data_IF_730631836954
#
_entry.id   IF_730631836954
#
_cell.length_a   1.000
_cell.length_b   1.000
_cell.length_c   1.000
_cell.angle_alpha   90.00
_cell.angle_beta   90.00
_cell.angle_gamma   90.00
#
_symmetry.space_group_name_H-M   'P 1'
#
loop_
_entity.id
_entity.type
_entity.pdbx_description
1 polymer ?
#
# COMPACT_ATOMS: atom_id res chain seq x y z
N UNK A 1 10.34 -33.27 -3.47
CA UNK A 1 10.33 -32.17 -4.64
C UNK A 1 10.74 -31.22 -3.58
N UNK A 2 11.85 -30.60 -4.22
CA UNK A 2 12.12 -29.17 -3.74
C UNK A 2 11.50 -27.89 -3.88
N UNK A 3 10.58 -27.42 -3.15
CA UNK A 3 9.41 -26.25 -4.25
C UNK A 3 11.03 -25.19 -3.79
N UNK A 4 10.65 -24.03 -5.15
CA UNK A 4 12.17 -23.75 -5.77
C UNK A 4 11.75 -22.13 -4.89
N UNK A 5 12.73 -21.54 -4.38
CA UNK A 5 12.91 -19.92 -3.53
C UNK A 5 11.56 -19.25 -4.37
N UNK A 6 11.41 -18.90 -5.70
CA UNK A 6 10.27 -18.46 -6.51
C UNK A 6 9.12 -18.30 -6.28
N UNK A 7 8.65 -20.19 -5.77
CA UNK A 7 7.39 -20.62 -5.72
C UNK A 7 7.15 -20.31 -4.36
N UNK A 8 7.99 -20.36 -3.17
CA UNK A 8 7.78 -19.90 -1.75
C UNK A 8 7.39 -18.89 -1.75
N UNK A 9 8.31 -17.74 -2.14
CA UNK A 9 8.22 -16.25 -2.38
C UNK A 9 6.79 -15.41 -2.85
N UNK A 10 6.58 -16.18 -4.26
CA UNK A 10 5.54 -15.84 -4.88
C UNK A 10 3.95 -16.67 -4.16
N UNK A 11 4.17 -17.67 -3.22
CA UNK A 11 2.73 -17.89 -2.28
C UNK A 11 2.91 -17.22 -1.17
N UNK A 12 3.72 -16.71 -0.21
CA UNK A 12 4.03 -15.81 0.96
C UNK A 12 3.17 -14.44 -0.05
N UNK A 13 4.07 -13.71 -0.79
CA UNK A 13 3.17 -12.54 -1.51
C UNK A 13 2.04 -12.60 -1.84
N UNK A 14 1.52 -13.46 -2.72
CA UNK A 14 -0.21 -13.98 -2.98
C UNK A 14 -0.98 -13.47 -1.78
N UNK A 15 -0.59 -14.78 -1.07
CA UNK A 15 -1.19 -14.51 -0.04
C UNK A 15 -2.00 -13.54 1.12
N UNK A 16 -0.46 -12.92 1.01
CA UNK A 16 -0.51 -11.34 2.09
C UNK A 16 -1.47 -10.41 1.12
N UNK A 17 -1.16 -10.52 0.04
CA UNK A 17 -1.98 -9.44 -0.95
C UNK A 17 -3.31 -10.11 -0.81
N UNK A 18 -3.39 -11.32 -1.11
CA UNK A 18 -5.00 -11.31 -0.42
C UNK A 18 -5.80 -11.24 0.48
N UNK A 19 -5.28 -11.86 1.20
CA UNK A 19 -5.45 -11.07 3.03
C UNK A 19 -6.12 -9.48 2.96
N UNK A 20 -5.39 -8.42 2.57
CA UNK A 20 -5.02 -7.32 2.64
C UNK A 20 -6.55 -6.55 1.84
N UNK A 21 -6.58 -7.21 0.40
CA UNK A 21 -7.92 -7.13 -0.22
C UNK A 21 -9.29 -7.95 0.44
N UNK A 22 -8.73 -8.76 0.82
CA UNK A 22 -10.19 -9.31 1.53
C UNK A 22 -10.57 -8.29 3.02
N UNK A 23 -9.46 -7.93 3.64
CA UNK A 23 -9.71 -6.83 4.87
C UNK A 23 -9.91 -5.68 4.38
N UNK A 24 -9.57 -4.96 2.84
CA UNK A 24 -10.02 -3.71 2.86
C UNK A 24 -11.40 -3.81 2.09
N UNK A 25 -12.13 -4.90 1.29
CA UNK A 25 -13.26 -5.79 1.37
C UNK A 25 -14.51 -5.36 2.52
N UNK A 26 -13.95 -6.31 3.21
CA UNK A 26 -14.78 -6.64 4.39
C UNK A 26 -14.85 -5.22 5.14
N UNK A 27 -13.77 -3.88 5.20
CA UNK A 27 -13.91 -2.85 5.46
C UNK A 27 -15.21 -1.70 5.16
N UNK A 28 -14.98 -1.94 3.63
CA UNK A 28 -15.78 -1.44 2.85
C UNK A 28 -17.49 -2.22 3.21
N UNK A 29 -17.39 -3.28 2.97
CA UNK A 29 -18.63 -3.75 3.65
C UNK A 29 -19.51 -3.52 4.95
N UNK A 30 -18.50 -3.18 6.08
CA UNK A 30 -18.91 -2.55 7.36
C UNK A 30 -19.37 -1.04 7.39
N UNK A 31 -18.59 -0.27 6.54
CA UNK A 31 -19.06 1.01 6.30
C UNK A 31 -20.59 1.19 6.11
N UNK A 32 -20.61 -0.06 4.61
CA UNK A 32 -22.33 0.00 3.67
C UNK A 32 -22.94 -0.47 4.91
N UNK A 33 -22.97 -1.68 5.68
CA UNK A 33 -23.93 -2.09 6.47
C UNK A 33 -24.15 -0.77 7.93
N UNK A 34 -23.13 -0.15 8.50
CA UNK A 34 -23.10 1.15 8.89
C UNK A 34 -24.06 1.81 9.01
N UNK A 35 -24.42 2.29 7.37
CA UNK A 35 -24.76 3.29 6.44
C UNK A 35 -26.22 3.16 6.70
N UNK A 36 -26.44 1.39 6.60
CA UNK A 36 -27.79 1.12 6.31
C UNK A 36 -28.71 0.89 7.61
N UNK A 37 -27.80 1.01 8.93
CA UNK A 37 -28.68 0.53 10.06
C UNK A 37 -28.17 1.82 10.49
N UNK A 38 -28.07 3.00 10.30
CA UNK A 38 -27.83 4.43 10.99
C UNK A 38 -26.34 4.21 11.90
N UNK A 39 -25.57 3.26 11.92
CA UNK A 39 -25.00 2.80 13.17
C UNK A 39 -23.44 3.83 12.88
N UNK A 40 -22.42 3.87 13.75
CA UNK A 40 -21.02 4.21 13.69
C UNK A 40 -20.20 2.79 13.23
N UNK A 41 -19.30 3.31 12.24
CA UNK A 41 -18.09 2.34 12.15
C UNK A 41 -16.90 2.65 11.84
N UNK A 42 -16.40 2.12 13.21
CA UNK A 42 -14.85 3.10 13.48
C UNK A 42 -14.94 4.58 13.87
N UNK A 43 -16.02 4.57 14.39
CA UNK A 43 -16.35 6.49 15.04
C UNK A 43 -16.89 6.83 13.99
N UNK A 44 -16.75 6.43 12.76
CA UNK A 44 -17.37 7.32 11.27
C UNK A 44 -18.79 7.01 10.90
N UNK A 45 -19.86 8.16 10.39
CA UNK A 45 -20.83 7.85 10.34
C UNK A 45 -21.25 7.98 8.57
N UNK A 46 -21.58 6.81 7.48
CA UNK A 46 -21.79 6.82 6.59
C UNK A 46 -23.26 7.33 6.16
N UNK A 47 -23.25 7.39 4.95
CA UNK A 47 -25.31 7.54 4.47
C UNK A 47 -24.79 6.73 2.88
N UNK A 48 -25.50 6.31 2.31
CA UNK A 48 -25.64 6.23 0.98
C UNK A 48 -26.33 6.93 0.32
N UNK A 49 -25.39 7.36 -0.72
CA UNK A 49 -25.82 8.56 -1.93
C UNK A 49 -25.85 8.04 -3.17
N UNK A 50 -26.23 8.72 -4.19
CA UNK A 50 -26.07 8.21 -5.97
C UNK A 50 -25.30 9.44 -6.44
N UNK A 51 -24.32 8.81 -7.35
CA UNK A 51 -23.27 9.56 -7.87
C UNK A 51 -23.95 10.30 -8.89
N UNK A 52 -23.31 11.45 -9.82
CA UNK A 52 -23.77 12.00 -10.74
C UNK A 52 -24.20 10.97 -11.83
N UNK A 53 -23.51 9.38 -11.90
CA UNK A 53 -23.84 8.13 -12.64
C UNK A 53 -25.24 7.81 -12.25
N UNK A 54 -25.82 7.94 -11.12
CA UNK A 54 -26.87 7.20 -10.89
C UNK A 54 -26.43 5.80 -9.87
N UNK A 55 -25.04 5.43 -9.65
CA UNK A 55 -24.79 4.50 -8.79
C UNK A 55 -24.98 5.25 -7.66
N UNK A 56 -24.82 3.57 -6.53
CA UNK A 56 -24.62 3.83 -5.00
C UNK A 56 -23.52 4.46 -4.78
N UNK A 57 -23.33 5.42 -4.32
CA UNK A 57 -22.22 6.07 -3.31
C UNK A 57 -22.21 5.91 -2.07
N UNK A 58 -20.79 5.54 -1.23
CA UNK A 58 -21.12 5.75 0.19
C UNK A 58 -20.26 6.94 0.67
N UNK A 59 -20.86 8.00 1.20
CA UNK A 59 -20.34 9.19 1.44
C UNK A 59 -20.64 9.20 3.11
N UNK A 60 -18.74 9.41 3.41
CA UNK A 60 -18.87 9.79 5.32
C UNK A 60 -19.59 11.30 5.42
N UNK A 61 -20.46 11.14 6.19
CA UNK A 61 -21.40 11.98 6.43
C UNK A 61 -20.49 13.14 7.75
N UNK A 62 -20.62 14.75 6.81
CA UNK A 62 -20.34 15.10 8.37
C UNK A 62 -21.56 15.72 8.72
N UNK A 63 -21.67 16.03 10.06
CA UNK A 63 -22.42 16.13 11.16
C UNK A 63 -22.20 18.14 10.59
N UNK A 64 -23.48 18.36 11.16
CA UNK A 64 -23.72 19.82 11.14
C UNK A 64 -22.54 20.81 11.59
N UNK A 65 -21.60 20.10 12.39
CA UNK A 65 -20.39 21.23 13.04
C UNK A 65 -19.19 20.57 12.25
N UNK A 66 -19.20 20.01 10.79
CA UNK A 66 -18.06 19.83 9.81
C UNK A 66 -16.72 19.45 10.71
N UNK A 67 -16.62 19.73 11.81
CA UNK A 67 -15.00 19.83 11.97
C UNK A 67 -15.01 18.25 12.98
N UNK A 68 -15.79 17.60 13.29
CA UNK A 68 -15.76 16.58 14.23
C UNK A 68 -15.32 15.00 13.13
N UNK A 69 -15.79 14.89 11.94
CA UNK A 69 -15.67 13.62 11.21
C UNK A 69 -13.93 13.84 10.21
N UNK A 70 -13.72 15.04 10.63
CA UNK A 70 -12.54 15.37 10.23
C UNK A 70 -11.02 15.24 11.16
N UNK A 71 -11.79 15.52 12.36
CA UNK A 71 -10.80 15.45 13.60
C UNK A 71 -10.59 13.60 13.87
N UNK A 72 -11.95 12.74 13.77
CA UNK A 72 -12.15 11.16 13.74
C UNK A 72 -11.48 10.70 12.74
N UNK A 73 -11.42 10.85 11.42
CA UNK A 73 -10.69 10.51 10.45
C UNK A 73 -8.88 10.39 10.44
N UNK A 74 -9.10 11.99 11.06
CA UNK A 74 -7.51 12.42 11.49
C UNK A 74 -7.12 11.33 12.38
N UNK A 75 -7.75 11.23 13.52
CA UNK A 75 -7.50 10.38 14.49
C UNK A 75 -7.33 8.92 14.50
N UNK A 76 -8.21 8.46 13.10
CA UNK A 76 -7.93 7.06 12.56
C UNK A 76 -6.53 6.80 12.05
N UNK A 77 -6.26 7.88 11.33
CA UNK A 77 -5.55 7.69 9.99
C UNK A 77 -4.09 8.09 10.82
N UNK A 78 -3.95 9.23 11.90
CA UNK A 78 -2.55 9.31 13.07
C UNK A 78 -2.81 7.83 14.12
N UNK A 79 -3.55 7.07 14.48
CA UNK A 79 -3.97 5.42 15.08
C UNK A 79 -3.20 4.61 13.95
N UNK A 80 -4.04 4.13 12.70
CA UNK A 80 -3.15 3.66 12.22
C UNK A 80 -1.95 3.61 11.17
N UNK A 81 -1.58 5.16 11.36
CA UNK A 81 0.12 4.86 11.14
C UNK A 81 0.83 4.61 12.20
N UNK A 82 0.88 5.19 13.25
CA UNK A 82 1.40 5.00 14.79
C UNK A 82 1.37 3.13 14.92
N UNK A 83 0.54 2.63 14.92
CA UNK A 83 0.49 1.39 14.17
C UNK A 83 1.40 0.84 13.94
N UNK A 84 0.98 1.35 12.56
CA UNK A 84 1.73 0.56 11.25
C UNK A 84 3.49 0.80 11.65
N UNK A 85 3.38 1.63 12.28
CA UNK A 85 5.40 2.27 12.84
C UNK A 85 5.62 1.57 13.63
N UNK A 86 5.12 0.92 14.48
CA UNK A 86 5.30 -0.17 15.67
C UNK A 86 5.33 -1.28 15.46
N UNK A 87 4.71 -1.75 14.08
CA UNK A 87 4.54 -2.99 13.55
C UNK A 87 5.96 -3.28 12.71
N UNK A 88 6.36 -2.26 12.00
CA UNK A 88 7.12 -2.13 11.20
C UNK A 88 8.74 -2.32 12.13
N UNK A 89 8.64 -1.01 12.82
CA UNK A 89 9.35 -1.51 13.91
C UNK A 89 9.83 -2.96 14.67
N UNK A 90 8.53 -3.79 15.05
CA UNK A 90 8.82 -5.32 15.79
C UNK A 90 8.88 -6.04 14.56
N UNK A 91 8.82 -5.97 13.56
CA UNK A 91 9.33 -6.76 11.96
C UNK A 91 10.49 -6.31 12.34
N UNK A 92 11.34 -5.02 11.83
CA UNK A 92 12.63 -5.50 12.03
C UNK A 92 13.23 -5.94 12.99
N UNK A 93 13.02 -5.23 14.51
CA UNK A 93 13.64 -6.52 15.70
C UNK A 93 13.93 -7.90 15.65
N UNK A 94 12.41 -8.28 15.09
CA UNK A 94 11.92 -9.86 15.14
C UNK A 94 13.12 -10.57 14.25
N UNK A 95 13.17 -9.67 12.62
CA UNK A 95 14.43 -9.73 11.81
C UNK A 95 15.94 -10.10 12.27
N UNK A 96 16.03 -9.17 13.14
CA UNK A 96 17.43 -8.95 13.47
C UNK A 96 17.72 -9.71 14.50
N UNK A 97 16.62 -10.46 15.70
CA UNK A 97 16.59 -11.41 16.54
C UNK A 97 16.87 -13.18 15.86
N UNK A 98 16.63 -13.36 14.91
CA UNK A 98 16.01 -14.16 14.27
C UNK A 98 15.07 -15.03 14.89
N UNK A 99 13.35 -14.21 14.81
CA UNK A 99 12.40 -15.04 14.95
C UNK A 99 12.09 -15.90 14.20
N UNK A 100 10.99 -16.61 14.54
CA UNK A 100 10.63 -17.57 14.10
C UNK A 100 9.53 -16.92 12.94
N UNK A 101 9.78 -17.65 11.71
CA UNK A 101 8.98 -17.42 10.53
C UNK A 101 7.30 -17.25 10.66
N UNK A 102 6.74 -17.65 11.57
CA UNK A 102 5.60 -17.58 11.83
C UNK A 102 5.54 -16.18 12.35
N UNK A 103 6.08 -15.22 13.43
CA UNK A 103 5.88 -13.98 14.09
C UNK A 103 5.80 -13.08 12.86
N UNK A 104 7.53 -13.45 11.76
CA UNK A 104 7.52 -12.16 10.39
C UNK A 104 5.69 -12.30 9.69
N UNK A 105 5.75 -13.34 9.25
CA UNK A 105 4.31 -13.90 8.52
C UNK A 105 3.09 -13.24 9.28
N UNK A 106 2.81 -12.97 10.70
CA UNK A 106 2.10 -12.71 11.44
C UNK A 106 1.86 -11.30 11.20
N UNK A 107 3.15 -10.53 11.52
CA UNK A 107 3.50 -8.99 11.15
C UNK A 107 3.48 -8.60 10.19
N UNK A 108 3.57 -9.07 9.04
CA UNK A 108 3.52 -8.57 7.76
C UNK A 108 2.05 -8.73 7.53
N UNK A 109 1.19 -9.55 8.06
CA UNK A 109 0.03 -9.57 7.75
C UNK A 109 -0.83 -8.51 8.85
N UNK A 110 -0.59 -8.06 9.68
CA UNK A 110 -0.45 -6.99 10.68
C UNK A 110 -0.85 -5.70 9.88
N UNK A 111 0.68 -5.30 9.25
CA UNK A 111 0.88 -4.54 8.46
C UNK A 111 -0.28 -3.91 7.98
N UNK A 112 -0.79 -5.34 6.73
CA UNK A 112 -1.99 -5.17 5.41
C UNK A 112 -3.31 -4.96 6.64
N UNK A 113 -3.42 -5.69 7.43
CA UNK A 113 -4.87 -5.04 8.48
C UNK A 113 -5.05 -3.54 8.44
N UNK A 114 -3.62 -3.12 9.32
CA UNK A 114 -3.64 -1.65 9.68
C UNK A 114 -3.82 -0.53 8.96
N UNK A 115 -3.43 -0.93 7.61
CA UNK A 115 -3.58 -0.32 6.61
C UNK A 115 -4.69 -0.50 5.77
N UNK A 116 -5.42 -1.33 6.31
CA UNK A 116 -6.84 -1.43 5.52
C UNK A 116 -7.75 -0.73 5.89
N UNK A 117 -8.27 -0.15 6.53
CA UNK A 117 -9.77 0.88 6.87
C UNK A 117 -8.54 2.05 6.72
N UNK A 118 -7.84 2.65 6.13
CA UNK A 118 -7.11 3.77 5.72
C UNK A 118 -7.58 3.56 3.76
N UNK A 119 -6.76 2.73 3.72
CA UNK A 119 -7.14 2.18 1.79
C UNK A 119 -8.31 2.04 1.69
N UNK A 120 -9.35 1.48 2.61
CA UNK A 120 -10.63 1.42 1.95
C UNK A 120 -11.99 3.02 2.43
N UNK A 121 -11.00 3.82 3.06
CA UNK A 121 -11.38 5.46 2.95
C UNK A 121 -11.17 6.28 1.70
N UNK A 122 -9.70 5.62 1.82
CA UNK A 122 -9.38 6.31 0.12
C UNK A 122 -10.37 5.86 -0.97
N UNK A 123 -10.60 4.39 -0.83
CA UNK A 123 -12.05 3.95 -2.10
C UNK A 123 -13.02 4.60 -1.66
N UNK A 124 -13.14 4.68 -0.57
CA UNK A 124 -14.78 4.71 -0.57
C UNK A 124 -14.98 6.63 -1.22
N UNK A 125 -13.96 7.31 -1.17
CA UNK A 125 -13.45 9.37 -0.77
C UNK A 125 -13.43 9.07 -2.53
N UNK A 126 -12.74 7.94 -3.21
CA UNK A 126 -12.32 8.34 -4.71
C UNK A 126 -14.08 7.98 -5.79
N UNK A 127 -14.69 7.60 -5.36
CA UNK A 127 -15.26 6.81 -6.22
C UNK A 127 -15.39 5.41 -5.90
N UNK A 128 -16.02 4.20 -5.64
CA UNK A 128 -15.62 3.20 -5.50
C UNK A 128 -14.76 2.31 -7.10
N UNK A 129 -15.50 2.66 -8.37
CA UNK A 129 -15.20 2.03 -9.16
C UNK A 129 -13.94 2.54 -9.73
N UNK A 130 -13.49 4.03 -9.16
CA UNK A 130 -12.38 4.35 -9.78
C UNK A 130 -11.13 3.77 -8.67
N UNK A 131 -11.41 3.40 -7.23
CA UNK A 131 -10.82 2.73 -6.46
C UNK A 131 -10.17 0.93 -6.89
N UNK A 132 -11.57 0.44 -7.04
CA UNK A 132 -10.72 -0.97 -8.17
C UNK A 132 -10.31 -0.75 -9.44
N UNK A 133 -10.30 -0.15 -10.53
CA UNK A 133 -9.71 0.68 -11.14
C UNK A 133 -7.99 0.52 -10.81
N UNK A 134 -7.26 1.69 -9.61
CA UNK A 134 -6.80 1.52 -9.43
C UNK A 134 -5.68 0.26 -8.49
N UNK A 135 -6.79 -0.32 -7.91
CA UNK A 135 -5.94 -1.66 -7.38
C UNK A 135 -5.99 -2.62 -8.36
N UNK A 136 -6.63 -2.79 -9.20
CA UNK A 136 -6.43 -3.49 -10.79
C UNK A 136 -5.65 -3.33 -11.65
N UNK A 137 -5.06 -2.38 -11.58
CA UNK A 137 -3.61 -1.66 -12.32
C UNK A 137 -3.00 -1.83 -11.71
N UNK A 138 -2.33 -2.03 -9.85
CA UNK A 138 -1.55 -2.22 -9.56
C UNK A 138 -0.94 -3.73 -9.12
N UNK A 139 -1.84 -4.51 -8.99
CA UNK A 139 -1.62 -5.58 -9.37
C UNK A 139 -1.39 -6.27 -10.56
N UNK A 140 -1.97 -5.74 -12.18
CA UNK A 140 -1.75 -6.13 -12.99
C UNK A 140 0.15 -5.78 -13.46
N UNK A 141 0.17 -4.40 -13.03
CA UNK A 141 1.45 -4.00 -13.03
C UNK A 141 2.22 -4.80 -12.23
N UNK A 142 2.18 -5.31 -10.87
CA UNK A 142 3.17 -5.85 -10.46
C UNK A 142 3.34 -7.19 -11.30
N UNK A 143 2.24 -8.16 -11.35
CA UNK A 143 2.30 -9.28 -12.13
C UNK A 143 3.22 -9.41 -13.81
N UNK A 144 2.57 -7.94 -14.09
CA UNK A 144 3.49 -7.56 -15.69
C UNK A 144 5.43 -7.37 -15.08
N UNK A 145 5.58 -6.74 -14.31
CA UNK A 145 7.06 -6.81 -13.40
C UNK A 145 7.51 -8.36 -13.16
N UNK A 146 6.48 -8.74 -12.40
CA UNK A 146 6.92 -10.41 -12.13
C UNK A 146 7.85 -10.77 -13.19
N UNK A 147 6.77 -10.93 -14.35
CA UNK A 147 7.10 -11.72 -15.77
C UNK A 147 8.36 -11.00 -16.77
N UNK A 148 8.18 -9.81 -16.52
CA UNK A 148 9.45 -8.83 -16.93
C UNK A 148 10.67 -9.36 -16.46
N UNK A 149 11.24 -9.00 -15.09
CA UNK A 149 12.34 -9.80 -14.19
C UNK A 149 12.38 -11.42 -14.26
N UNK A 150 11.44 -11.87 -14.42
CA UNK A 150 11.58 -13.82 -14.08
C UNK A 150 12.13 -14.10 -15.65
N UNK A 151 11.39 -13.32 -17.28
CA UNK A 151 11.41 -14.43 -18.05
C UNK A 151 12.47 -13.43 -19.39
N UNK A 152 12.72 -11.75 -19.17
CA UNK A 152 13.31 -11.32 -19.96
C UNK A 152 14.94 -11.76 -20.15
N UNK A 153 15.51 -12.13 -19.56
CA UNK A 153 16.65 -13.06 -19.37
C UNK A 153 17.82 -11.22 -19.33
N UNK A 154 17.21 -10.70 -18.94
CA UNK A 154 17.85 -9.35 -18.50
C UNK A 154 18.66 -9.16 -17.10
N UNK A 155 20.08 -8.87 -17.29
CA UNK A 155 20.62 -8.71 -15.99
C UNK A 155 20.09 -7.22 -15.27
N UNK A 156 19.08 -7.11 -14.48
CA UNK A 156 18.77 -6.09 -13.58
C UNK A 156 19.74 -5.72 -12.51
N UNK A 157 20.82 -6.21 -12.61
CA UNK A 157 21.52 -5.55 -11.42
C UNK A 157 22.19 -4.25 -11.01
N UNK A 158 21.95 -3.26 -12.22
CA UNK A 158 22.81 -2.17 -12.92
C UNK A 158 21.44 -1.42 -12.05
N UNK A 159 20.44 -1.54 -11.92
CA UNK A 159 19.08 -0.73 -11.44
C UNK A 159 19.33 -0.89 -10.15
N UNK A 160 19.68 -1.15 -8.77
CA UNK A 160 20.38 -1.47 -7.85
C UNK A 160 20.43 -0.48 -6.99
N UNK A 161 21.62 0.51 -7.85
CA UNK A 161 22.30 1.74 -7.57
C UNK A 161 21.08 3.01 -7.35
N UNK A 162 20.63 2.97 -9.06
CA UNK A 162 19.67 3.72 -9.06
C UNK A 162 18.30 3.99 -7.99
N UNK A 163 17.69 2.60 -7.80
CA UNK A 163 16.72 2.32 -6.78
C UNK A 163 17.15 3.20 -5.73
N UNK A 164 18.37 2.89 -4.87
CA UNK A 164 18.51 3.79 -3.68
C UNK A 164 18.63 5.06 -3.98
N UNK A 165 19.50 5.57 -4.83
CA UNK A 165 18.99 7.03 -4.82
C UNK A 165 17.73 7.55 -4.73
N UNK A 166 16.87 6.99 -5.83
CA UNK A 166 15.33 7.37 -6.14
C UNK A 166 14.67 7.08 -5.05
N UNK A 167 14.84 6.07 -4.12
CA UNK A 167 13.94 5.93 -3.04
C UNK A 167 13.80 6.93 -1.74
N UNK A 168 15.68 7.41 -2.35
CA UNK A 168 15.88 8.16 -0.71
C UNK A 168 15.35 9.59 -1.22
N UNK A 169 15.69 9.82 -2.31
CA UNK A 169 14.85 11.23 -3.10
C UNK A 169 12.89 11.11 -2.39
N UNK A 170 12.72 10.64 -3.00
CA UNK A 170 11.15 9.61 -2.36
C UNK A 170 10.83 10.13 -1.09
N UNK A 171 11.83 9.30 -0.10
CA UNK A 171 11.83 9.16 1.66
C UNK A 171 11.67 10.97 1.63
N UNK A 172 12.61 11.54 1.31
CA UNK A 172 13.23 12.94 1.43
C UNK A 172 11.74 13.88 1.46
N UNK A 173 11.34 13.86 -0.06
CA UNK A 173 9.81 14.63 -0.07
C UNK A 173 8.96 14.19 0.70
N UNK A 174 8.80 12.97 0.64
CA UNK A 174 7.77 12.70 1.85
C UNK A 174 7.58 13.00 3.21
N UNK A 175 8.78 13.12 3.61
CA UNK A 175 9.09 13.35 5.04
C UNK A 175 8.70 14.82 4.80
N UNK A 176 9.72 15.75 4.13
CA UNK A 176 9.66 17.08 3.73
C UNK A 176 7.83 17.41 3.98
N UNK A 177 7.53 16.54 2.85
CA UNK A 177 5.82 17.12 2.90
C UNK A 177 5.15 16.85 3.88
N UNK A 178 5.53 15.48 4.60
CA UNK A 178 4.60 15.24 5.86
C UNK A 178 5.29 16.47 7.31
N UNK A 179 6.29 16.63 7.47
CA UNK A 179 7.19 17.95 8.34
C UNK A 179 5.74 19.08 8.43
N UNK A 180 6.35 19.74 6.97
CA UNK A 180 5.74 21.21 6.39
C UNK A 180 4.13 20.49 6.58
N UNK A 181 3.53 20.27 6.01
CA UNK A 181 2.20 19.78 5.97
C UNK A 181 1.21 19.59 7.82
N UNK A 182 1.80 18.93 8.38
CA UNK A 182 1.79 18.36 9.77
C UNK A 182 2.53 19.66 10.82
N UNK A 183 3.09 20.18 10.48
CA UNK A 183 3.67 20.90 11.71
C UNK A 183 3.36 22.85 11.32
N UNK A 184 3.34 23.03 9.81
CA UNK A 184 3.10 24.66 9.57
C UNK A 184 2.42 25.24 8.88
N UNK A 185 1.52 24.54 8.37
CA UNK A 185 0.56 25.08 7.03
C UNK A 185 -0.87 24.14 6.96
N UNK A 186 -1.00 23.28 7.83
CA UNK A 186 -2.17 22.63 7.80
C UNK A 186 -2.50 22.10 6.34
N UNK A 187 -3.74 21.27 6.03
CA UNK A 187 -4.29 20.67 5.25
C UNK A 187 -4.28 20.80 3.64
N UNK A 188 -3.89 22.47 4.00
CA UNK A 188 -3.67 23.11 2.59
C UNK A 188 -2.38 23.16 2.21
N UNK A 189 -1.74 21.59 1.43
CA UNK A 189 -0.58 21.26 0.83
C UNK A 189 0.58 22.38 0.77
N UNK A 190 1.74 22.14 1.14
CA UNK A 190 2.85 22.75 0.96
C UNK A 190 3.67 22.64 -0.60
N UNK A 191 2.86 21.59 -1.38
CA UNK A 191 3.05 21.30 -3.11
C UNK A 191 2.06 21.06 -3.73
N UNK A 192 2.29 22.01 -4.64
CA UNK A 192 1.45 22.52 -6.10
C UNK A 192 0.92 20.98 -6.33
N UNK A 193 -0.18 20.89 -6.87
CA UNK A 193 -0.98 19.46 -7.43
C UNK A 193 -0.03 19.28 -8.53
N UNK A 194 0.48 20.26 -9.08
CA UNK A 194 1.73 19.32 -10.33
C UNK A 194 2.73 18.70 -10.29
N UNK A 195 3.57 19.17 -8.62
CA UNK A 195 4.26 18.68 -8.07
C UNK A 195 3.57 17.45 -7.55
N UNK A 196 3.00 17.57 -7.11
CA UNK A 196 2.35 15.87 -6.33
C UNK A 196 1.63 14.97 -7.43
N UNK A 197 1.54 15.32 -8.55
CA UNK A 197 1.18 14.13 -9.86
C UNK A 197 2.81 13.87 -10.03
N UNK A 198 3.71 14.94 -9.91
CA UNK A 198 4.94 14.04 -10.92
C UNK A 198 5.77 13.80 -9.93
N UNK A 199 5.85 13.74 -8.18
CA UNK A 199 6.35 13.23 -7.54
C UNK A 199 5.64 11.67 -7.39
N UNK A 200 4.37 11.60 -7.69
CA UNK A 200 3.63 10.10 -7.52
C UNK A 200 4.08 9.60 -8.59
N UNK A 201 3.84 9.75 -9.94
CA UNK A 201 4.27 9.35 -11.09
C UNK A 201 6.02 8.72 -10.87
N UNK A 202 6.87 9.60 -10.42
CA UNK A 202 8.23 9.30 -10.36
C UNK A 202 8.27 7.89 -9.20
N UNK A 203 7.52 7.94 -8.12
CA UNK A 203 6.89 6.72 -7.03
C UNK A 203 6.40 5.50 -7.51
N UNK A 204 5.93 5.34 -8.30
CA UNK A 204 5.18 4.36 -9.03
C UNK A 204 5.74 4.03 -9.96
N UNK A 205 6.85 4.70 -10.47
CA UNK A 205 8.28 3.79 -11.66
C UNK A 205 9.34 3.22 -10.85
N UNK A 206 9.51 3.91 -9.58
CA UNK A 206 10.68 3.60 -8.62
C UNK A 206 9.85 2.29 -7.98
N UNK A 207 8.89 2.32 -7.67
CA UNK A 207 7.86 0.53 -7.26
C UNK A 207 8.01 -0.43 -8.32
N UNK A 208 7.66 -0.02 -9.35
CA UNK A 208 7.95 -0.76 -10.43
C UNK A 208 9.42 -1.34 -10.48
N UNK A 209 10.16 -0.79 -10.50
CA UNK A 209 11.58 -0.94 -11.19
C UNK A 209 12.22 -1.94 -10.00
N UNK A 210 11.55 -1.31 -8.87
CA UNK A 210 11.95 -2.24 -7.69
C UNK A 210 11.41 -3.99 -8.03
N UNK A 211 10.08 -3.56 -8.59
CA UNK A 211 9.61 -5.12 -8.61
C UNK A 211 9.95 -5.80 -9.62
N UNK A 212 10.73 -5.49 -10.55
CA UNK A 212 11.56 -6.27 -11.74
C UNK A 212 12.54 -6.45 -11.31
N UNK A 213 13.56 -5.74 -9.97
CA UNK A 213 14.72 -6.11 -9.75
C UNK A 213 14.79 -7.33 -8.33
N UNK A 214 13.87 -7.17 -7.75
CA UNK A 214 13.44 -7.86 -7.04
C UNK A 214 13.00 -10.00 -7.65
N UNK A 215 12.03 -9.61 -8.41
CA UNK A 215 11.74 -10.79 -9.26
C UNK A 215 13.03 -11.28 -10.29
N UNK A 216 14.27 -10.52 -10.64
CA UNK A 216 15.20 -10.92 -11.23
C UNK A 216 16.24 -11.63 -10.43
N UNK A 217 16.14 -10.99 -9.36
CA UNK A 217 17.45 -11.37 -8.05
C UNK A 217 16.90 -12.69 -7.71
N UNK A 218 15.80 -12.74 -7.24
CA UNK A 218 14.84 -14.25 -7.12
C UNK A 218 15.43 -15.67 -7.92
N UNK A 219 15.05 -15.08 -9.23
CA UNK A 219 15.45 -15.70 -9.99
C UNK A 219 16.53 -16.37 -9.93
N UNK A 220 17.65 -15.45 -10.16
CA UNK A 220 19.04 -15.64 -10.17
C UNK A 220 19.38 -16.71 -8.47
N UNK A 221 18.99 -16.83 -7.61
CA UNK A 221 19.21 -16.95 -6.44
C UNK A 221 18.49 -18.28 -6.53
N UNK A 222 17.75 -18.62 -7.14
CA UNK A 222 16.87 -19.82 -6.94
C UNK A 222 17.28 -21.06 -7.79
N UNK A 223 17.93 -20.18 -9.70
CA UNK A 223 18.75 -21.06 -10.35
C UNK A 223 20.49 -21.52 -9.67
N UNK A 224 20.97 -20.60 -8.73
CA UNK A 224 21.68 -21.10 -7.97
C UNK A 224 21.91 -22.38 -6.95
N UNK A 225 20.50 -22.26 -6.40
CA UNK A 225 20.40 -23.33 -5.78
C UNK A 225 20.78 -22.67 -4.32
N UNK A 226 21.13 -21.14 -4.32
CA UNK A 226 21.19 -20.48 -3.01
C UNK A 226 19.97 -20.13 -2.08
N UNK A 227 20.00 -19.95 -0.86
CA UNK A 227 18.79 -19.73 0.07
C UNK A 227 17.60 -20.18 -0.41
N UNK A 228 17.70 -21.30 -0.36
CA UNK A 228 16.37 -21.96 -1.02
C UNK A 228 15.68 -22.65 -0.27
N UNK A 229 15.51 -21.54 1.16
CA UNK A 229 14.44 -21.81 2.48
C UNK A 229 13.81 -20.69 2.84
N UNK A 230 12.42 -20.82 3.66
CA UNK A 230 11.35 -20.31 4.08
C UNK A 230 11.82 -18.79 4.38
N UNK A 231 12.92 -18.58 4.74
CA UNK A 231 12.92 -17.43 5.53
C UNK A 231 13.51 -16.62 4.63
N UNK A 232 14.43 -17.26 3.91
CA UNK A 232 14.69 -15.65 2.64
C UNK A 232 13.20 -15.84 1.60
N UNK A 233 12.84 -16.75 1.50
CA UNK A 233 11.25 -16.66 0.95
C UNK A 233 10.21 -15.59 1.34
N UNK A 234 10.39 -15.24 2.70
CA UNK A 234 9.44 -14.21 3.64
C UNK A 234 10.59 -13.04 3.45
N UNK A 235 11.20 -13.02 3.11
CA UNK A 235 12.38 -11.56 3.27
C UNK A 235 12.39 -10.96 2.02
N UNK A 236 12.06 -11.90 1.01
CA UNK A 236 12.26 -11.19 -0.24
C UNK A 236 10.14 -10.95 -0.60
N UNK A 237 9.47 -11.87 0.11
CA UNK A 237 8.00 -11.36 -0.28
C UNK A 237 7.62 -10.09 0.80
N UNK A 238 8.66 -10.03 1.56
CA UNK A 238 8.24 -8.67 2.78
C UNK A 238 8.54 -7.39 1.46
N UNK A 239 9.70 -7.50 1.13
CA UNK A 239 10.17 -6.28 0.09
C UNK A 239 9.41 -6.26 -1.39
N UNK A 240 8.82 -7.12 -1.94
CA UNK A 240 7.81 -6.93 -2.72
C UNK A 240 6.36 -6.44 -2.41
N UNK A 241 6.16 -7.10 -1.17
CA UNK A 241 4.73 -6.38 -0.48
C UNK A 241 4.80 -5.13 -0.01
N UNK A 242 6.05 -4.63 0.32
CA UNK A 242 6.33 -3.17 1.11
C UNK A 242 6.23 -2.26 -0.13
N UNK A 243 7.10 -3.01 -1.38
CA UNK A 243 6.87 -2.28 -2.96
C UNK A 243 5.53 -2.23 -3.18
N UNK A 244 4.36 -3.30 -3.55
CA UNK A 244 2.97 -3.18 -3.70
C UNK A 244 2.79 -2.27 -2.63
N UNK A 245 2.65 -2.43 -1.94
CA UNK A 245 1.92 -1.67 -0.71
C UNK A 245 1.99 0.28 -1.03
N UNK A 246 3.38 0.46 -1.44
CA UNK A 246 4.02 2.00 -2.13
C UNK A 246 3.28 2.38 -3.86
N UNK A 247 3.15 1.24 -4.35
CA UNK A 247 3.07 1.65 -5.52
C UNK A 247 1.61 2.17 -5.26
N UNK A 248 0.54 1.14 -4.54
CA UNK A 248 -1.05 1.67 -4.72
C UNK A 248 -1.09 2.92 -3.65
N UNK A 249 -0.33 3.33 -3.22
CA UNK A 249 -0.52 4.52 -2.18
C UNK A 249 0.22 5.34 -2.88
N UNK A 250 0.88 5.49 -4.18
CA UNK A 250 1.41 6.25 -5.12
C UNK A 250 0.31 6.57 -6.49
N UNK A 251 -0.54 5.33 -6.67
CA UNK A 251 -1.10 4.98 -7.71
C UNK A 251 -2.77 5.95 -7.09
N UNK A 252 -3.09 5.77 -5.86
CA UNK A 252 -4.13 7.28 -5.51
C UNK A 252 -3.80 8.41 -5.20
N UNK A 253 -2.48 8.78 -4.76
CA UNK A 253 -2.35 9.94 -4.53
C UNK A 253 -2.01 10.71 -6.15
N UNK A 254 -1.75 9.98 -7.24
CA UNK A 254 -1.78 10.30 -8.66
C UNK A 254 -2.99 10.85 -9.11
N UNK A 255 -4.02 9.42 -8.68
CA UNK A 255 -5.38 9.90 -9.13
C UNK A 255 -5.91 10.58 -8.46
N UNK A 256 -5.72 11.09 -7.10
CA UNK A 256 -6.56 12.04 -6.38
C UNK A 256 -5.75 13.66 -6.99
N UNK A 257 -4.79 13.19 -7.36
CA UNK A 257 -4.33 14.62 -7.75
C UNK A 257 -4.35 15.15 -9.73
N UNK A 258 -5.00 14.21 -9.91
CA UNK A 258 -5.50 14.19 -11.08
C UNK A 258 -6.94 14.22 -11.51
N UNK A 259 -8.18 14.03 -10.49
CA UNK A 259 -9.48 14.25 -10.75
C UNK A 259 -10.05 15.40 -9.69
N UNK A 260 -9.03 15.76 -8.64
CA UNK A 260 -9.91 17.13 -8.23
C UNK A 260 -9.99 18.20 -8.74
N UNK A 261 -10.07 18.19 -9.96
CA UNK A 261 -10.32 19.80 -10.83
C UNK A 261 -11.47 19.77 -11.33
#
# INVERSE_FOLDING_TARGET
MHTSLLFKTVLIFSLEIFLIYAAIYAYIIGCRRAARTNTSFFGLIFEETHNAKGQLDLVPIDNEEGSENWKRISELYGGCFFFFVCVIGALAIADSQGAPLVVGITLMTCVGLTLAPVLGLFLIEMDESYGLKVFSLALLSTYACFCIGIFSGIDFNFLGPFIGIALLILIIYNFTAFVVTGLFLGPTGVFSRTTRKIMSLFGIAIFLAIMVYESNLITKLAKQGENNDWRSAFEFALELYLAFLNLIFQLLQYVDATDGG
#
